data_IF_084020106422
#
_entry.id   IF_084020106422
#
_cell.length_a   1.000
_cell.length_b   1.000
_cell.length_c   1.000
_cell.angle_alpha   90.00
_cell.angle_beta   90.00
_cell.angle_gamma   90.00
#
_symmetry.space_group_name_H-M   'P 1'
#
loop_
_entity.id
_entity.type
_entity.pdbx_description
1 polymer ?
#
# COMPACT_ATOMS: atom_id res chain seq x y z
N UNK A 1 9.60 27.30 28.98
CA UNK A 1 9.16 27.24 27.66
C UNK A 1 9.34 28.27 26.87
N UNK A 2 10.47 28.62 26.29
CA UNK A 2 11.37 29.93 25.75
C UNK A 2 10.54 30.27 24.64
N UNK A 3 10.37 31.01 24.49
CA UNK A 3 9.51 32.23 23.27
C UNK A 3 10.22 31.64 21.98
N UNK A 4 11.30 31.08 21.71
CA UNK A 4 11.83 30.32 20.58
C UNK A 4 11.41 28.82 20.55
N UNK A 5 10.82 28.53 21.29
CA UNK A 5 10.30 26.80 21.35
C UNK A 5 8.79 27.41 20.48
N UNK A 6 7.52 28.80 21.22
CA UNK A 6 6.80 28.87 20.43
C UNK A 6 7.00 29.25 18.98
N UNK A 7 7.82 30.04 18.50
CA UNK A 7 8.79 30.41 17.51
C UNK A 7 9.04 29.25 16.20
N UNK A 8 9.00 27.95 16.48
CA UNK A 8 9.48 26.85 16.18
C UNK A 8 8.37 25.79 15.70
N UNK A 9 6.91 26.42 16.33
CA UNK A 9 5.63 26.23 16.24
C UNK A 9 4.80 26.74 14.72
N UNK A 10 5.69 27.99 14.89
CA UNK A 10 5.80 28.48 13.62
C UNK A 10 6.59 28.26 12.09
N UNK A 11 7.44 27.38 12.14
CA UNK A 11 8.14 26.35 11.53
C UNK A 11 6.77 25.72 10.72
N UNK A 12 6.53 26.40 9.32
CA UNK A 12 5.71 26.10 8.17
C UNK A 12 6.15 24.18 8.14
N UNK A 13 5.26 23.23 8.61
CA UNK A 13 4.95 21.90 8.06
C UNK A 13 5.59 22.21 6.65
N UNK A 14 7.04 21.07 7.11
CA UNK A 14 8.09 20.92 5.72
C UNK A 14 6.59 20.19 4.30
N UNK A 15 7.28 20.62 3.69
CA UNK A 15 6.40 20.22 2.36
C UNK A 15 6.36 18.70 2.34
N UNK A 16 8.01 17.99 2.16
CA UNK A 16 7.75 16.41 2.80
C UNK A 16 6.99 15.78 3.28
N UNK A 17 7.35 16.58 4.68
CA UNK A 17 6.41 15.84 5.76
C UNK A 17 4.99 15.60 5.32
N UNK A 18 4.15 16.78 4.46
CA UNK A 18 2.74 16.84 4.26
C UNK A 18 2.89 15.76 3.03
N UNK A 19 3.61 15.58 1.90
CA UNK A 19 4.14 14.42 0.76
C UNK A 19 4.04 13.40 1.78
N UNK A 20 5.04 13.37 2.32
CA UNK A 20 4.75 11.87 3.15
C UNK A 20 3.70 11.08 3.75
N UNK A 21 3.14 11.92 4.45
CA UNK A 21 1.75 12.17 4.91
C UNK A 21 0.50 11.81 3.94
N UNK A 22 0.66 12.23 3.08
CA UNK A 22 -0.71 12.32 1.97
C UNK A 22 -0.21 10.76 1.04
N UNK A 23 0.82 10.22 1.13
CA UNK A 23 1.41 9.21 0.48
C UNK A 23 0.56 7.88 1.69
N UNK A 24 1.48 8.02 2.64
CA UNK A 24 0.77 7.05 3.59
C UNK A 24 -0.82 7.19 4.03
N UNK A 25 -1.34 8.18 4.03
CA UNK A 25 -2.95 7.90 4.29
C UNK A 25 -3.11 7.35 2.79
N UNK A 26 -2.73 7.44 1.53
CA UNK A 26 -3.03 7.15 0.29
C UNK A 26 -2.87 5.47 0.33
N UNK A 27 -2.20 4.98 0.66
CA UNK A 27 -1.53 3.70 0.85
C UNK A 27 -2.58 3.23 2.54
N UNK A 28 -2.81 3.79 3.17
CA UNK A 28 -3.50 2.96 4.17
C UNK A 28 -4.93 3.00 3.57
N UNK A 29 -5.80 3.78 2.86
CA UNK A 29 -6.90 3.58 2.33
C UNK A 29 -7.06 2.57 1.30
N UNK A 30 -6.09 2.45 0.35
CA UNK A 30 -6.20 1.99 -0.73
C UNK A 30 -5.62 0.32 -0.40
N UNK A 31 -4.63 0.10 0.62
CA UNK A 31 -4.21 -1.04 1.06
C UNK A 31 -5.23 -1.88 2.24
N UNK A 32 -5.76 -1.29 3.24
CA UNK A 32 -6.15 -1.67 4.08
C UNK A 32 -7.70 -2.07 3.48
N UNK A 33 -8.80 -1.03 2.78
CA UNK A 33 -9.66 -1.48 1.95
C UNK A 33 -9.59 -3.04 1.62
N UNK A 34 -8.55 -2.89 0.39
CA UNK A 34 -8.35 -3.63 -0.54
C UNK A 34 -8.08 -5.35 0.19
N UNK A 35 -7.67 -5.47 1.82
CA UNK A 35 -6.90 -6.29 2.12
C UNK A 35 -7.90 -6.62 2.91
N UNK A 36 -8.71 -6.01 3.43
CA UNK A 36 -9.92 -6.24 4.61
C UNK A 36 -11.21 -6.50 4.00
N UNK A 37 -11.55 -6.30 2.55
CA UNK A 37 -12.52 -7.07 1.76
C UNK A 37 -12.13 -8.22 1.50
N UNK A 38 -11.16 -8.47 1.52
CA UNK A 38 -10.29 -10.42 0.59
C UNK A 38 -10.85 -10.82 2.59
N UNK A 39 -10.25 -10.49 3.45
CA UNK A 39 -10.70 -10.99 4.62
C UNK A 39 -11.74 -11.43 5.16
N UNK A 40 -12.80 -10.36 5.24
CA UNK A 40 -13.96 -10.58 5.44
C UNK A 40 -15.10 -10.95 4.15
N UNK A 41 -14.68 -10.99 3.10
CA UNK A 41 -15.39 -11.43 1.98
C UNK A 41 -14.78 -12.17 1.32
N UNK A 42 -14.27 -13.58 1.71
CA UNK A 42 -13.49 -14.43 1.04
C UNK A 42 -14.30 -14.88 -0.06
N UNK A 43 -15.24 -15.26 0.17
CA UNK A 43 -15.69 -16.34 -0.34
C UNK A 43 -16.06 -15.74 -2.30
N UNK A 44 -16.50 -14.06 -2.03
CA UNK A 44 -16.76 -13.59 -2.88
C UNK A 44 -15.73 -13.20 -3.88
N UNK A 45 -14.45 -12.84 -3.12
CA UNK A 45 -13.04 -12.79 -3.76
C UNK A 45 -12.75 -13.44 -4.26
N UNK A 46 -12.92 -14.91 -3.53
CA UNK A 46 -12.24 -16.15 -4.19
C UNK A 46 -12.83 -16.54 -5.93
N UNK A 47 -13.91 -16.96 -5.57
CA UNK A 47 -14.73 -16.93 -6.94
C UNK A 47 -14.63 -15.95 -8.08
N UNK A 48 -14.46 -14.42 -8.12
CA UNK A 48 -14.02 -13.74 -8.89
C UNK A 48 -12.80 -14.07 -9.47
N UNK A 49 -11.79 -14.27 -8.48
CA UNK A 49 -10.41 -14.62 -9.02
C UNK A 49 -10.17 -16.02 -9.64
N UNK A 50 -10.99 -16.99 -9.09
CA UNK A 50 -11.09 -18.54 -9.87
C UNK A 50 -12.06 -18.12 -11.62
N UNK A 51 -12.51 -17.08 -11.82
CA UNK A 51 -12.82 -16.42 -12.86
C UNK A 51 -11.50 -16.14 -14.23
N UNK A 52 -11.22 -14.78 -13.14
CA UNK A 52 -10.32 -14.29 -13.53
C UNK A 52 -8.77 -15.43 -14.11
N UNK A 53 -8.66 -15.93 -13.30
CA UNK A 53 -7.38 -17.01 -13.35
C UNK A 53 -7.53 -18.16 -14.17
N UNK A 54 -8.99 -18.40 -14.79
CA UNK A 54 -9.13 -19.79 -15.32
C UNK A 54 -8.26 -20.47 -16.33
N UNK A 55 -8.20 -19.56 -17.14
CA UNK A 55 -7.50 -19.58 -18.22
C UNK A 55 -5.34 -19.71 -17.93
N UNK A 56 -5.05 -18.97 -17.16
CA UNK A 56 -3.83 -18.87 -16.74
C UNK A 56 -3.02 -19.78 -15.46
N UNK A 57 -1.88 -19.98 -16.11
CA UNK A 57 -1.11 -20.59 -14.84
C UNK A 57 -1.45 -20.89 -14.01
N UNK A 58 -2.11 -20.31 -13.19
CA UNK A 58 -2.58 -20.16 -11.49
C UNK A 58 -3.80 -20.28 -11.24
N UNK A 59 -4.73 -21.28 -12.45
CA UNK A 59 -6.10 -21.40 -11.81
C UNK A 59 -6.29 -22.25 -10.61
N UNK A 60 -5.50 -22.96 -10.57
CA UNK A 60 -4.94 -24.07 -9.54
C UNK A 60 -4.73 -23.64 -7.95
N UNK A 61 -3.93 -22.39 -8.08
CA UNK A 61 -3.13 -21.26 -6.80
C UNK A 61 -3.99 -20.74 -6.59
N UNK A 62 -5.04 -20.41 -6.61
CA UNK A 62 -6.09 -18.69 -6.54
C UNK A 62 -6.23 -18.81 -4.84
N UNK A 63 -6.77 -20.05 -3.71
CA UNK A 63 -6.61 -19.62 -2.41
C UNK A 63 -5.33 -19.51 -1.68
N UNK A 64 -3.82 -19.36 -2.58
CA UNK A 64 -2.72 -19.19 -2.12
C UNK A 64 -2.71 -17.96 -2.49
N UNK A 65 -2.79 -17.40 -3.32
CA UNK A 65 -2.73 -16.36 -4.20
C UNK A 65 -3.10 -15.00 -3.42
N UNK A 66 -5.07 -15.02 -3.37
CA UNK A 66 -6.13 -14.71 -2.17
C UNK A 66 -5.09 -14.86 -0.74
N UNK A 67 -4.56 -15.57 -0.05
CA UNK A 67 -4.48 -15.47 1.14
C UNK A 67 -3.17 -14.61 1.10
N UNK A 68 -2.08 -14.70 0.10
CA UNK A 68 -0.81 -14.12 0.01
C UNK A 68 -0.97 -12.76 -0.33
N UNK A 69 -1.88 -12.43 -1.26
CA UNK A 69 -2.12 -10.82 -1.46
C UNK A 69 -2.60 -10.39 -0.13
N UNK A 70 -4.13 -10.84 0.04
CA UNK A 70 -4.60 -10.04 1.60
C UNK A 70 -3.36 -10.02 2.73
N UNK A 71 -2.54 -10.85 2.94
CA UNK A 71 -1.77 -10.68 4.07
C UNK A 71 -0.85 -9.21 3.82
N UNK A 72 -0.33 -9.56 2.21
CA UNK A 72 0.69 -8.19 1.82
C UNK A 72 0.06 -6.89 1.74
N UNK A 73 -0.97 -6.51 1.33
CA UNK A 73 -2.31 -5.90 1.59
C UNK A 73 -2.45 -4.97 3.05
N UNK A 74 -3.17 -6.15 3.54
CA UNK A 74 -3.61 -5.74 5.29
C UNK A 74 -1.82 -4.85 5.98
N UNK A 75 -0.70 -5.86 6.39
CA UNK A 75 0.16 -5.42 6.10
C UNK A 75 0.61 -4.06 5.59
N UNK A 76 0.70 -3.62 4.51
CA UNK A 76 1.32 -2.49 3.75
C UNK A 76 0.11 -1.26 4.54
N UNK A 77 -1.16 -1.76 4.52
CA UNK A 77 -2.04 -0.63 4.85
C UNK A 77 -1.99 -0.42 6.24
N UNK A 78 -1.81 -1.16 7.10
CA UNK A 78 -1.33 -0.95 8.73
C UNK A 78 -0.52 -0.53 8.95
N UNK A 79 0.61 -0.58 8.36
CA UNK A 79 1.74 -0.17 8.64
C UNK A 79 2.13 1.50 8.33
N UNK A 80 1.13 1.74 7.49
CA UNK A 80 0.63 3.15 6.51
C UNK A 80 -0.17 3.72 7.55
N UNK A 81 -1.05 2.92 7.98
CA UNK A 81 -1.64 3.93 9.14
C UNK A 81 -0.72 4.07 10.20
N UNK A 82 -0.22 3.13 10.76
CA UNK A 82 0.72 3.32 11.54
C UNK A 82 1.60 4.42 11.66
N UNK A 83 2.10 4.52 10.34
CA UNK A 83 3.10 5.31 9.62
C UNK A 83 2.64 6.75 10.04
N UNK A 84 1.73 7.27 9.79
CA UNK A 84 0.93 8.02 9.60
C UNK A 84 0.81 9.09 11.16
N UNK A 85 0.56 8.20 12.36
CA UNK A 85 1.10 8.70 13.98
C UNK A 85 2.54 9.03 13.77
N UNK A 86 3.25 7.89 13.21
CA UNK A 86 4.98 7.77 13.69
C UNK A 86 5.12 9.46 13.06
N UNK A 87 5.12 9.82 11.99
CA UNK A 87 5.56 11.05 11.27
C UNK A 87 4.85 12.15 11.81
N UNK A 88 3.67 12.34 12.31
CA UNK A 88 2.44 13.36 12.94
C UNK A 88 2.99 13.42 14.41
N UNK A 89 3.25 12.69 15.45
CA UNK A 89 3.24 12.84 16.86
C UNK A 89 4.54 12.35 17.11
N UNK A 90 5.63 11.17 15.94
CA UNK A 90 6.91 11.21 16.56
C UNK A 90 7.97 12.12 15.65
N UNK A 91 9.26 11.52 15.91
CA UNK A 91 10.65 12.05 14.66
C UNK A 91 10.56 10.58 14.29
N UNK A 92 9.76 10.12 14.53
CA UNK A 92 10.02 7.95 13.31
C UNK A 92 9.29 8.23 11.75
N UNK A 93 9.95 7.32 10.99
CA UNK A 93 9.36 7.10 9.74
C UNK A 93 9.28 5.27 9.49
N UNK A 94 9.63 4.53 10.69
CA UNK A 94 9.78 3.17 10.10
C UNK A 94 8.72 2.61 9.63
N UNK A 95 7.43 2.64 10.01
CA UNK A 95 6.12 2.31 9.64
C UNK A 95 5.71 3.01 8.34
N UNK A 96 5.91 3.98 8.20
CA UNK A 96 5.73 4.61 7.22
C UNK A 96 6.49 4.02 6.14
N UNK A 97 7.79 3.82 6.04
CA UNK A 97 8.65 3.01 5.18
C UNK A 97 8.51 1.90 5.09
N UNK A 98 7.86 0.67 6.57
CA UNK A 98 7.43 -0.03 6.08
C UNK A 98 6.32 -0.35 5.33
N UNK A 99 5.43 0.32 5.28
CA UNK A 99 4.12 0.30 4.22
C UNK A 99 4.13 0.68 3.30
N UNK A 100 5.14 1.39 2.45
CA UNK A 100 5.88 1.81 1.24
C UNK A 100 6.63 0.43 0.67
N UNK A 101 7.50 -0.44 1.23
CA UNK A 101 8.01 -1.59 0.93
C UNK A 101 6.78 -2.79 0.58
N UNK A 102 6.17 -2.81 1.80
CA UNK A 102 4.82 -3.91 1.98
C UNK A 102 3.95 -3.86 0.57
N UNK A 103 3.55 -2.20 0.54
CA UNK A 103 3.13 -1.67 -0.64
C UNK A 103 3.61 -2.11 -2.35
N UNK A 104 4.28 -1.69 -2.46
CA UNK A 104 5.61 -2.08 -3.22
C UNK A 104 5.67 -3.45 -3.99
N UNK A 105 5.77 -4.36 -2.86
CA UNK A 105 6.02 -5.66 -2.82
C UNK A 105 4.34 -6.20 -2.95
N UNK A 106 2.99 -5.79 -2.76
CA UNK A 106 2.03 -6.01 -3.26
C UNK A 106 1.64 -5.77 -4.38
N UNK A 107 1.83 -4.79 -5.45
CA UNK A 107 1.80 -4.33 -6.59
C UNK A 107 2.35 -4.78 -7.42
N UNK A 108 4.14 -5.36 -7.10
CA UNK A 108 4.36 -6.12 -7.76
C UNK A 108 4.01 -7.61 -7.83
N UNK A 109 3.40 -7.87 -6.81
CA UNK A 109 2.77 -9.51 -6.87
C UNK A 109 1.25 -9.21 -7.64
N UNK A 110 0.31 -7.98 -7.48
CA UNK A 110 -0.94 -8.00 -8.22
C UNK A 110 -0.30 -7.66 -9.30
N UNK A 111 0.58 -7.15 -10.31
CA UNK A 111 1.16 -6.93 -11.80
C UNK A 111 1.40 -8.28 -12.16
N UNK A 112 1.98 -8.99 -11.55
CA UNK A 112 3.08 -10.38 -12.06
C UNK A 112 1.31 -11.38 -12.48
N UNK A 113 0.45 -11.08 -11.15
CA UNK A 113 -0.78 -11.77 -11.32
C UNK A 113 -1.61 -11.66 -12.64
N UNK A 114 -1.80 -10.33 -13.10
CA UNK A 114 -2.58 -9.85 -14.13
C UNK A 114 -1.68 -10.04 -15.47
N UNK A 115 -0.37 -9.86 -15.54
CA UNK A 115 0.25 -10.67 -16.63
C UNK A 115 0.11 -11.70 -17.07
N UNK A 116 0.33 -12.68 -15.85
CA UNK A 116 -0.04 -14.38 -16.21
C UNK A 116 -1.63 -14.96 -16.29
N UNK A 117 -2.44 -13.66 -16.08
CA UNK A 117 -3.95 -14.04 -16.64
C UNK A 117 -4.06 -13.45 -18.21
N UNK A 118 -3.01 -12.91 -18.13
CA UNK A 118 -3.21 -12.13 -19.61
C UNK A 118 -4.19 -10.24 -19.25
N UNK A 119 -4.38 -9.99 -18.73
CA UNK A 119 -5.06 -8.70 -18.14
C UNK A 119 -4.50 -7.59 -18.07
N UNK A 120 -3.87 -7.06 -19.26
CA UNK A 120 -3.36 -5.75 -19.62
C UNK A 120 -3.71 -4.73 -19.21
N UNK A 121 -4.91 -4.18 -19.34
CA UNK A 121 -5.64 -3.24 -18.56
C UNK A 121 -5.58 -3.10 -17.17
N UNK A 122 -5.46 -4.36 -16.46
CA UNK A 122 -5.63 -4.27 -15.14
C UNK A 122 -4.17 -4.38 -14.64
N UNK A 123 -3.32 -4.64 -15.37
CA UNK A 123 -1.53 -4.07 -15.18
C UNK A 123 -1.21 -3.20 -15.32
N UNK A 124 -1.50 -2.26 -16.02
CA UNK A 124 -1.64 -1.24 -16.38
C UNK A 124 -1.83 0.29 -15.38
N UNK A 125 -3.03 -0.15 -14.91
CA UNK A 125 -3.55 0.72 -13.80
C UNK A 125 -2.90 0.03 -12.40
N UNK A 126 -2.11 -0.61 -12.38
CA UNK A 126 -0.96 -0.47 -11.06
C UNK A 126 0.23 0.02 -11.17
N UNK A 127 0.73 0.69 -12.72
CA UNK A 127 1.70 1.50 -12.55
C UNK A 127 1.69 2.55 -12.40
N UNK A 128 0.32 3.34 -12.02
CA UNK A 128 0.38 4.63 -11.10
C UNK A 128 0.32 4.27 -9.51
N UNK A 129 -0.32 3.48 -9.10
CA UNK A 129 0.07 2.92 -7.75
C UNK A 129 1.62 2.84 -7.45
N UNK A 130 2.15 2.29 -8.62
CA UNK A 130 3.44 1.74 -8.14
C UNK A 130 4.27 2.93 -8.23
N UNK A 131 4.11 3.87 -9.30
CA UNK A 131 4.91 5.26 -8.70
C UNK A 131 5.01 6.39 -7.85
N UNK A 132 3.28 5.93 -7.33
CA UNK A 132 3.57 6.59 -5.88
C UNK A 132 4.00 6.23 -4.67
N UNK A 133 4.35 4.47 -4.72
CA UNK A 133 4.90 4.16 -4.07
C UNK A 133 6.32 4.35 -3.90
N UNK A 134 6.74 4.56 -5.62
CA UNK A 134 8.57 4.50 -5.34
C UNK A 134 8.76 6.29 -5.36
N UNK A 135 7.87 7.00 -5.58
CA UNK A 135 8.26 8.42 -5.16
C UNK A 135 7.84 8.29 -3.52
N UNK A 136 7.76 8.09 -3.19
CA UNK A 136 7.32 7.86 -1.31
C UNK A 136 8.70 7.25 -0.91
N UNK A 137 8.99 6.25 -1.54
CA UNK A 137 10.42 5.60 -1.17
C UNK A 137 11.64 6.30 -1.34
N UNK A 138 11.70 7.01 -1.97
CA UNK A 138 12.71 8.22 -3.10
C UNK A 138 12.70 9.37 -1.82
N UNK A 139 11.37 9.91 -1.39
CA UNK A 139 11.39 10.47 0.17
C UNK A 139 11.78 10.51 1.17
N UNK A 140 12.31 9.07 1.73
CA UNK A 140 13.18 8.70 2.66
C UNK A 140 14.85 8.52 2.28
N UNK A 141 15.01 8.26 0.83
CA UNK A 141 16.25 8.13 0.52
C UNK A 141 17.16 9.71 0.72
#
# INVERSE_FOLDING_TARGET
>A
MNLINLLSISACVSPILILKVMISIFLAILFLQSGLDKLIDWKGNFEWLKGHFANSPFKNFVPFLLGTISIFETAAGACSAIGIFELIFTEGARFAMYGLLLAGLSILCLLFGQRMAKDYAGAAVLVGYFLVVLFGIYLYA
#
